data_IF_042908602695
#
_entry.id   IF_042908602695
#
_cell.length_a   1.000
_cell.length_b   1.000
_cell.length_c   1.000
_cell.angle_alpha   90.00
_cell.angle_beta   90.00
_cell.angle_gamma   90.00
#
_symmetry.space_group_name_H-M   'P 1'
#
loop_
_entity.id
_entity.type
_entity.pdbx_description
1 polymer ?
#
# COMPACT_ATOMS: atom_id res chain seq x y z
N UNK A 1 -23.28 6.35 -9.86
CA UNK A 1 -23.06 5.99 -8.89
C UNK A 1 -22.31 5.14 -8.55
N UNK A 2 -21.57 5.90 -6.94
CA UNK A 2 -20.32 5.42 -6.84
C UNK A 2 -20.38 4.07 -6.43
N UNK A 3 -19.60 3.02 -7.05
CA UNK A 3 -19.63 1.48 -7.16
C UNK A 3 -18.75 1.38 -5.97
N UNK A 4 -19.11 0.69 -4.62
CA UNK A 4 -18.73 0.14 -3.63
C UNK A 4 -17.47 -0.84 -4.31
N UNK A 5 -16.53 -0.69 -3.45
CA UNK A 5 -15.20 -1.25 -3.75
C UNK A 5 -15.12 -2.58 -2.54
N UNK A 6 -14.63 -4.02 -3.08
CA UNK A 6 -14.62 -4.49 -2.56
C UNK A 6 -13.45 -4.49 -1.69
N UNK A 7 -13.55 -4.51 -0.69
CA UNK A 7 -12.29 -4.10 0.33
C UNK A 7 -11.09 -5.22 0.34
N UNK A 8 -10.45 -4.84 -0.18
CA UNK A 8 -9.25 -5.93 0.24
C UNK A 8 -8.84 -6.24 1.91
N UNK A 9 -8.75 -7.75 1.47
CA UNK A 9 -8.40 -8.45 2.48
C UNK A 9 -7.27 -7.77 3.27
N UNK A 10 -7.43 -7.69 4.31
CA UNK A 10 -5.98 -7.58 5.15
C UNK A 10 -4.86 -8.98 4.87
N UNK A 11 -3.60 -8.95 4.75
CA UNK A 11 -2.72 -9.52 4.62
C UNK A 11 -1.44 -9.56 5.01
N UNK A 12 -1.11 -9.51 6.40
CA UNK A 12 0.08 -9.09 7.00
C UNK A 12 1.31 -9.64 5.89
N UNK A 13 2.46 -8.52 5.50
CA UNK A 13 3.58 -8.82 5.22
C UNK A 13 3.25 -8.41 3.23
N UNK A 14 1.69 -8.29 3.01
CA UNK A 14 1.71 -7.69 1.93
C UNK A 14 2.19 -6.39 1.27
N UNK A 15 2.23 -6.50 0.09
CA UNK A 15 2.78 -4.83 -0.08
C UNK A 15 1.83 -4.42 -0.88
N UNK A 16 1.03 -3.45 -0.60
CA UNK A 16 -0.06 -2.67 -1.64
C UNK A 16 0.57 -1.02 -1.73
N UNK A 17 -0.53 -1.23 -3.24
CA UNK A 17 -0.37 0.19 -3.96
C UNK A 17 -1.42 0.87 -3.71
N UNK A 18 -1.63 2.51 -3.21
CA UNK A 18 -2.36 3.13 -3.09
C UNK A 18 -2.94 4.67 -3.92
N UNK A 19 -3.74 4.72 -4.82
CA UNK A 19 -3.47 5.77 -5.14
C UNK A 19 -4.65 6.56 -4.42
N UNK A 20 -3.61 7.98 -4.62
CA UNK A 20 -4.19 9.22 -3.88
C UNK A 20 -5.25 10.27 -4.65
N UNK A 21 -5.36 11.18 -3.87
CA UNK A 21 -6.37 11.74 -4.46
C UNK A 21 -5.76 12.59 -6.04
N UNK A 22 -4.59 13.15 -6.08
CA UNK A 22 -4.18 13.57 -7.33
C UNK A 22 -3.51 12.36 -8.28
N UNK A 23 -4.29 11.53 -8.43
CA UNK A 23 -3.80 10.26 -9.27
C UNK A 23 -2.22 9.80 -9.36
N UNK A 24 -1.54 9.60 -7.93
CA UNK A 24 0.01 9.49 -7.69
C UNK A 24 -0.43 8.23 -6.68
N UNK A 25 0.25 7.00 -7.03
CA UNK A 25 0.04 5.93 -6.34
C UNK A 25 1.15 5.61 -5.11
N UNK A 26 1.10 5.39 -3.99
CA UNK A 26 2.27 4.96 -2.98
C UNK A 26 2.30 3.80 -2.83
N UNK A 27 3.38 3.01 -2.10
CA UNK A 27 3.71 1.78 -2.32
C UNK A 27 3.75 1.57 -0.40
N UNK A 28 2.71 0.94 0.42
CA UNK A 28 3.00 0.64 1.40
C UNK A 28 2.72 -1.01 1.71
N UNK A 29 2.83 -1.03 2.96
CA UNK A 29 3.02 -2.69 3.40
C UNK A 29 2.09 -2.69 4.46
N UNK A 30 0.99 -4.25 4.42
CA UNK A 30 0.45 -4.20 5.66
C UNK A 30 1.26 -5.21 6.71
N UNK A 31 1.27 -4.71 7.27
CA UNK A 31 1.84 -4.85 8.90
C UNK A 31 1.20 -5.62 9.73
N UNK A 32 1.43 -5.89 11.05
CA UNK A 32 -0.20 -6.42 12.25
C UNK A 32 -0.72 -5.19 12.12
N UNK A 33 -2.78 -5.67 11.69
CA UNK A 33 -3.30 -4.98 11.71
C UNK A 33 -3.68 -4.41 12.64
N UNK A 34 -3.67 -2.86 12.54
CA UNK A 34 -4.38 -2.36 11.08
C UNK A 34 -3.51 -1.72 11.00
N UNK A 35 -2.05 -1.73 11.26
CA UNK A 35 -1.07 -0.82 10.96
C UNK A 35 -0.40 -1.13 9.44
N UNK A 36 -0.25 0.15 8.73
CA UNK A 36 0.69 -0.01 7.62
C UNK A 36 2.10 1.05 7.41
N UNK A 37 2.76 0.50 6.66
CA UNK A 37 4.37 0.90 6.64
C UNK A 37 3.85 1.81 5.44
N UNK A 38 4.28 2.37 5.42
CA UNK A 38 4.41 3.71 4.26
C UNK A 38 5.54 3.90 3.63
N UNK A 39 5.77 3.80 2.18
CA UNK A 39 7.20 3.91 1.73
C UNK A 39 7.35 5.44 1.07
N UNK A 40 8.46 5.81 0.83
CA UNK A 40 9.13 6.87 0.02
C UNK A 40 8.88 6.49 -1.70
N UNK A 41 8.05 5.75 -2.12
CA UNK A 41 8.03 5.26 -3.59
C UNK A 41 6.60 5.92 -3.99
N UNK A 42 7.02 6.86 -4.94
CA UNK A 42 5.50 7.62 -5.97
C UNK A 42 5.77 6.94 -7.44
N UNK A 43 4.57 6.72 -7.88
CA UNK A 43 4.33 6.42 -9.53
C UNK A 43 3.13 7.20 -9.41
N UNK A 44 3.23 8.19 -10.73
CA UNK A 44 1.81 8.08 -11.70
C UNK A 44 1.23 7.27 -12.36
N UNK A 45 1.91 5.62 -12.15
CA UNK A 45 1.35 4.60 -13.01
C UNK A 45 1.40 3.54 -12.16
N UNK A 46 0.35 2.46 -11.69
CA UNK A 46 0.59 1.40 -11.59
C UNK A 46 1.60 0.48 -11.73
N UNK A 47 2.80 0.79 -11.84
CA UNK A 47 3.83 -0.19 -12.38
C UNK A 47 5.22 0.07 -11.54
N UNK A 48 5.53 -0.85 -11.12
CA UNK A 48 6.93 -0.69 -9.83
C UNK A 48 7.33 -2.10 -10.04
N UNK A 49 7.66 -2.45 -11.56
CA UNK A 49 8.82 -3.16 -11.58
C UNK A 49 10.43 -2.24 -12.00
N UNK A 50 11.36 -3.10 -10.77
CA UNK A 50 12.41 -2.86 -10.96
C UNK A 50 12.61 -2.36 -9.80
N UNK A 51 11.59 -1.68 -8.78
CA UNK A 51 11.69 -0.87 -7.72
C UNK A 51 11.85 -1.84 -6.84
N UNK A 52 13.05 -1.22 -5.87
CA UNK A 52 13.68 -2.46 -4.00
C UNK A 52 13.30 -1.39 -3.42
N UNK A 53 12.44 -1.76 -1.90
CA UNK A 53 11.64 -1.59 -0.97
C UNK A 53 13.20 -1.72 0.30
N UNK A 54 13.26 -0.82 1.18
CA UNK A 54 14.70 -0.75 1.42
C UNK A 54 13.89 -0.42 3.03
N UNK A 55 14.65 -0.51 4.45
CA UNK A 55 14.30 -0.56 5.38
C UNK A 55 14.06 1.56 5.64
N UNK A 56 15.18 1.84 5.23
CA UNK A 56 15.88 3.22 4.70
C UNK A 56 14.33 3.98 4.02
N UNK A 57 13.56 3.57 3.34
CA UNK A 57 12.54 4.33 2.42
C UNK A 57 11.40 4.28 3.12
N UNK A 58 11.27 3.69 4.22
CA UNK A 58 10.40 3.61 5.11
C UNK A 58 9.86 5.27 5.80
N UNK A 59 8.94 6.11 5.06
CA UNK A 59 8.25 6.91 5.68
C UNK A 59 7.58 7.27 7.21
N UNK A 60 7.03 6.41 7.22
CA UNK A 60 6.03 6.41 8.53
C UNK A 60 5.31 5.23 8.60
N UNK A 61 4.79 4.95 9.87
CA UNK A 61 3.86 3.45 9.44
C UNK A 61 2.37 4.43 10.81
N UNK A 62 1.24 4.19 9.97
CA UNK A 62 0.16 4.53 10.39
C UNK A 62 -1.10 3.37 10.81
N UNK A 63 -1.55 3.41 12.01
CA UNK A 63 -2.94 2.69 11.75
C UNK A 63 -4.28 3.08 10.85
N UNK A 64 -4.88 2.09 10.49
CA UNK A 64 -5.76 2.81 9.24
C UNK A 64 -7.02 2.00 9.72
N UNK A 65 -8.05 2.68 9.13
CA UNK A 65 -9.52 2.18 9.47
C UNK A 65 -10.01 1.48 8.46
N UNK A 66 -10.75 0.49 8.98
CA UNK A 66 -11.64 -0.30 7.49
C UNK A 66 -12.46 -0.01 6.26
N UNK A 67 -12.76 1.81 6.65
CA UNK A 67 -13.22 1.99 5.25
C UNK A 67 -11.79 2.87 4.53
N UNK A 68 -11.00 2.88 5.62
CA UNK A 68 -9.96 3.53 4.28
C UNK A 68 -10.02 2.48 3.51
N UNK A 69 -9.60 0.62 3.80
CA UNK A 69 -9.29 0.36 2.71
C UNK A 69 -10.07 -0.32 2.09
N UNK A 70 -11.89 0.28 2.37
CA UNK A 70 -12.99 -0.39 1.58
C UNK A 70 -13.20 0.65 0.65
N UNK A 71 -12.87 2.10 1.06
CA UNK A 71 -13.30 3.46 -0.23
C UNK A 71 -11.94 3.79 -0.91
N UNK A 72 -10.77 3.72 -0.65
CA UNK A 72 -9.41 3.55 -1.04
C UNK A 72 -9.03 3.08 -2.56
N UNK A 73 -8.48 3.38 -3.25
CA UNK A 73 -8.18 2.29 -4.39
C UNK A 73 -7.08 1.73 -4.26
N UNK A 74 -6.97 0.21 -3.95
CA UNK A 74 -5.76 -0.38 -3.70
C UNK A 74 -5.95 -1.79 -4.32
N UNK A 75 -4.50 -1.77 -4.46
CA UNK A 75 -4.08 -2.89 -5.47
C UNK A 75 -2.79 -4.12 -4.67
N UNK A 76 -2.95 -4.59 -4.49
CA UNK A 76 -1.60 -5.58 -4.40
C UNK A 76 -0.62 -5.73 -5.35
N UNK A 77 0.38 -5.33 -4.63
CA UNK A 77 1.61 -5.58 -5.55
C UNK A 77 2.61 -6.76 -5.39
N UNK A 78 2.62 -7.70 -6.30
CA UNK A 78 3.26 -8.65 -5.88
C UNK A 78 4.99 -8.80 -7.10
N UNK A 79 4.74 -8.09 -7.26
CA UNK A 79 6.54 -7.49 -7.79
C UNK A 79 7.74 -7.06 -7.16
N UNK A 80 6.64 -6.65 -6.04
CA UNK A 80 7.63 -5.82 -4.67
C UNK A 80 8.28 -6.71 -4.15
N UNK A 81 9.26 -6.86 -3.13
CA UNK A 81 10.35 -7.92 -1.86
C UNK A 81 9.86 -6.50 -0.76
N UNK A 82 9.09 -7.20 0.02
CA UNK A 82 8.94 -6.39 1.46
C UNK A 82 10.19 -6.28 1.95
N UNK A 83 10.66 -4.85 2.91
CA UNK A 83 11.62 -5.16 3.65
C UNK A 83 11.64 -5.40 5.03
N UNK A 84 10.39 -5.07 5.39
CA UNK A 84 10.19 -5.64 6.73
C UNK A 84 9.26 -6.68 6.92
N UNK A 85 10.21 -7.63 7.96
CA UNK A 85 9.56 -8.96 8.02
C UNK A 85 9.07 -9.14 9.13
N UNK A 86 7.88 -9.76 9.50
CA UNK A 86 6.59 -9.87 10.50
C UNK A 86 6.82 -11.52 11.04
#
# INVERSE_FOLDING_TARGET
MLKKNRATPWKSGKVISICLRNGVYILAQMVREPYLVFFNHFNEENNWKGVTLKEEDILFCKAVTRQFLRYSPVAIVKEVTPPVRL
#
